data_IF_534047502052
#
_entry.id   IF_534047502052
#
_cell.length_a   1.000
_cell.length_b   1.000
_cell.length_c   1.000
_cell.angle_alpha   90.00
_cell.angle_beta   90.00
_cell.angle_gamma   90.00
#
_symmetry.space_group_name_H-M   'P 1'
#
loop_
_entity.id
_entity.type
_entity.pdbx_description
1 polymer ?
#
# COMPACT_ATOMS: atom_id res chain seq x y z
N UNK A 1 -18.83 2.19 -12.96
CA UNK A 1 -19.37 1.83 -11.30
C UNK A 1 -17.20 1.49 -10.62
N UNK A 2 -17.80 0.55 -10.16
CA UNK A 2 -16.65 -0.03 -9.87
C UNK A 2 -15.08 0.52 -10.06
N UNK A 3 -14.83 0.25 -11.41
CA UNK A 3 -13.65 0.82 -11.89
C UNK A 3 -13.59 2.24 -12.12
N UNK A 4 -14.70 3.35 -11.90
CA UNK A 4 -14.38 4.62 -11.62
C UNK A 4 -13.96 4.98 -10.56
N UNK A 5 -14.51 4.21 -9.57
CA UNK A 5 -14.13 4.61 -7.96
C UNK A 5 -12.55 4.14 -7.76
N UNK A 6 -12.63 3.10 -8.31
CA UNK A 6 -10.89 2.78 -8.46
C UNK A 6 -9.99 3.51 -9.01
N UNK A 7 -10.25 4.06 -10.55
CA UNK A 7 -9.90 5.09 -11.10
C UNK A 7 -9.50 6.47 -10.23
N UNK A 8 -10.46 6.99 -10.22
CA UNK A 8 -10.55 8.04 -8.55
C UNK A 8 -9.88 8.11 -7.59
N UNK A 9 -10.36 7.22 -6.98
CA UNK A 9 -9.24 6.75 -5.60
C UNK A 9 -7.44 6.72 -6.22
N UNK A 10 -7.30 6.03 -7.09
CA UNK A 10 -6.04 6.26 -7.42
C UNK A 10 -5.40 7.31 -7.95
N UNK A 11 -6.22 8.05 -8.85
CA UNK A 11 -5.38 9.17 -9.32
C UNK A 11 -5.26 10.23 -8.05
N UNK A 12 -6.58 9.99 -6.71
CA UNK A 12 -5.69 10.78 -5.14
C UNK A 12 -4.95 10.21 -4.79
N UNK A 13 -4.02 9.56 -5.53
CA UNK A 13 -2.61 8.73 -4.49
C UNK A 13 -3.23 7.29 -3.52
N UNK A 14 -4.20 6.82 -4.18
CA UNK A 14 -4.63 5.87 -3.10
C UNK A 14 -5.42 5.58 -2.25
N UNK A 15 -6.13 6.54 -1.75
CA UNK A 15 -6.65 6.68 -0.62
C UNK A 15 -7.73 8.40 -0.77
N UNK A 16 -8.71 8.16 -0.34
CA UNK A 16 -9.55 9.14 -0.69
C UNK A 16 -10.75 9.10 0.97
N UNK A 17 -10.80 10.59 1.28
CA UNK A 17 -12.02 10.40 2.45
C UNK A 17 -13.24 10.07 2.30
N UNK A 18 -14.19 9.36 3.44
CA UNK A 18 -15.32 9.10 2.78
C UNK A 18 -16.00 9.74 1.99
N UNK A 19 -16.47 10.61 2.83
CA UNK A 19 -17.42 11.98 2.45
C UNK A 19 -17.33 12.76 0.96
N UNK A 20 -15.72 12.78 0.92
CA UNK A 20 -15.24 13.16 -0.69
C UNK A 20 -15.75 12.57 -1.91
N UNK A 21 -15.41 11.09 -0.98
CA UNK A 21 -15.64 9.87 -2.10
C UNK A 21 -17.24 10.08 -2.86
N UNK A 22 -17.90 10.15 -1.59
CA UNK A 22 -19.59 9.85 -1.66
C UNK A 22 -20.13 11.15 -2.59
N UNK A 23 -19.29 12.53 -2.32
CA UNK A 23 -19.33 13.92 -3.02
C UNK A 23 -19.40 13.98 -4.30
N UNK A 24 -18.26 13.23 -4.23
CA UNK A 24 -17.61 13.29 -6.21
C UNK A 24 -18.42 12.29 -7.05
N UNK A 25 -18.72 11.41 -6.12
CA UNK A 25 -19.31 9.96 -7.53
C UNK A 25 -21.01 9.46 -7.25
N UNK A 26 -21.43 10.43 -6.25
CA UNK A 26 -22.60 10.00 -5.57
C UNK A 26 -23.06 8.96 -5.36
N UNK A 27 -22.29 7.89 -5.07
CA UNK A 27 -22.54 6.78 -4.71
C UNK A 27 -22.86 6.48 -3.28
N UNK A 28 -23.49 5.16 -2.96
CA UNK A 28 -23.48 5.35 -1.09
C UNK A 28 -22.06 4.47 -1.13
N UNK A 29 -21.80 4.51 0.43
CA UNK A 29 -20.61 4.27 1.00
C UNK A 29 -21.18 2.31 1.30
N UNK A 30 -21.70 1.79 0.55
CA UNK A 30 -22.36 0.62 0.95
C UNK A 30 -21.82 0.09 -0.38
N UNK A 31 -22.08 0.76 -1.27
CA UNK A 31 -21.74 0.11 -2.61
C UNK A 31 -20.05 0.25 -3.10
N UNK A 32 -19.40 1.09 -2.34
CA UNK A 32 -18.31 1.57 -2.44
C UNK A 32 -17.45 -0.22 -1.77
N UNK A 33 -17.78 -0.31 -0.93
CA UNK A 33 -16.95 -1.43 0.45
C UNK A 33 -17.39 -2.71 -0.56
N UNK A 34 -18.46 -2.74 -1.36
CA UNK A 34 -18.84 -4.32 -1.48
C UNK A 34 -17.82 -4.85 -1.73
N UNK A 35 -16.89 -4.93 -2.38
CA UNK A 35 -15.44 -5.30 -2.75
C UNK A 35 -14.19 -5.13 -2.05
N UNK A 36 -14.26 -5.89 -1.30
CA UNK A 36 -13.16 -5.99 -0.06
C UNK A 36 -11.89 -6.11 -0.16
N UNK A 37 -11.81 -7.00 -1.69
CA UNK A 37 -10.56 -7.30 -2.06
C UNK A 37 -9.88 -6.28 -2.80
N UNK A 38 -10.25 -5.21 -3.03
CA UNK A 38 -10.30 -3.55 -3.68
C UNK A 38 -10.81 -2.47 -2.48
N UNK A 39 -11.09 -2.83 -1.89
CA UNK A 39 -11.45 -1.22 -1.16
C UNK A 39 -11.65 -1.48 0.56
N UNK A 40 -10.32 -0.96 0.49
CA UNK A 40 -10.67 -1.19 2.63
C UNK A 40 -11.30 0.45 3.13
N UNK A 41 -12.38 0.41 3.86
CA UNK A 41 -12.74 1.40 4.61
C UNK A 41 -11.85 1.33 5.86
N UNK A 42 -11.33 2.21 5.89
CA UNK A 42 -10.38 2.25 7.02
C UNK A 42 -10.57 3.85 7.74
N UNK A 43 -10.59 3.84 9.45
CA UNK A 43 -10.72 4.66 10.40
C UNK A 43 -9.24 5.36 11.16
N UNK A 44 -8.20 5.38 10.14
CA UNK A 44 -7.00 5.99 11.02
C UNK A 44 -7.22 7.53 11.37
N UNK A 45 -6.89 6.98 12.84
CA UNK A 45 -7.06 8.22 14.11
C UNK A 45 -8.40 8.99 13.59
N UNK A 46 -9.12 8.51 13.67
CA UNK A 46 -11.06 9.29 13.47
C UNK A 46 -11.17 9.68 12.26
N UNK A 47 -10.43 9.39 10.88
CA UNK A 47 -11.03 10.47 9.94
C UNK A 47 -11.45 8.85 9.17
N UNK A 48 -12.51 9.01 8.77
CA UNK A 48 -12.96 7.81 7.96
C UNK A 48 -12.27 8.16 6.57
N UNK A 49 -11.71 6.78 5.88
CA UNK A 49 -11.03 6.83 4.49
C UNK A 49 -11.15 5.30 3.90
N UNK A 50 -11.41 5.82 2.60
CA UNK A 50 -11.80 4.69 1.62
C UNK A 50 -9.71 4.38 1.05
N UNK A 51 -9.23 3.49 0.95
CA UNK A 51 -7.91 2.90 0.73
C UNK A 51 -8.07 1.69 -0.31
N UNK A 52 -7.56 2.04 -1.62
CA UNK A 52 -7.25 0.92 -2.68
C UNK A 52 -6.40 0.50 -2.11
N UNK A 53 -7.02 -1.16 -2.47
CA UNK A 53 -6.05 -2.09 -2.32
C UNK A 53 -5.35 -3.79 -3.92
N UNK A 54 -4.60 -4.22 -3.72
CA UNK A 54 -5.10 -5.45 -4.84
C UNK A 54 -3.98 -6.83 -4.56
N UNK A 55 -4.35 -7.86 -4.60
CA UNK A 55 -3.77 -9.39 -4.54
C UNK A 55 -2.91 -9.50 -5.63
N UNK A 56 -2.30 -8.39 -6.50
CA UNK A 56 -1.50 -8.38 -7.50
C UNK A 56 -0.08 -8.03 -7.35
N UNK A 57 0.68 -9.03 -7.43
CA UNK A 57 2.16 -8.59 -7.43
C UNK A 57 3.19 -8.47 -8.70
N UNK A 58 4.37 -8.41 -8.51
CA UNK A 58 5.85 -8.13 -8.94
C UNK A 58 5.76 -9.30 -9.20
N UNK A 59 6.21 -10.08 -10.92
CA UNK A 59 6.69 -11.58 -10.27
C UNK A 59 8.15 -10.74 -10.58
N UNK A 60 8.48 -12.13 -9.82
CA UNK A 60 10.03 -12.04 -9.33
C UNK A 60 11.20 -12.93 -10.18
N UNK A 61 10.17 -14.12 -11.46
CA UNK A 61 11.59 -14.99 -11.74
C UNK A 61 11.85 -14.33 -13.15
N UNK A 62 13.38 -14.64 -13.26
CA UNK A 62 14.15 -13.74 -14.39
C UNK A 62 13.86 -14.48 -15.98
N UNK A 63 13.17 -15.65 -15.67
CA UNK A 63 12.89 -16.38 -16.88
C UNK A 63 10.98 -17.44 -16.38
N UNK A 64 9.87 -15.99 -16.52
CA UNK A 64 8.72 -16.86 -16.19
C UNK A 64 8.10 -17.03 -17.29
N UNK A 65 7.55 -18.26 -17.35
CA UNK A 65 7.42 -18.39 -18.84
C UNK A 65 5.30 -18.51 -18.90
N UNK A 66 4.96 -17.23 -17.86
CA UNK A 66 3.47 -16.58 -17.40
C UNK A 66 2.96 -17.35 -17.24
N UNK A 67 2.92 -18.52 -16.28
CA UNK A 67 1.97 -19.31 -14.89
C UNK A 67 2.07 -18.58 -13.58
N UNK A 68 2.49 -17.39 -13.40
CA UNK A 68 2.91 -17.16 -12.13
C UNK A 68 1.36 -16.38 -11.47
N UNK A 69 0.57 -15.80 -12.56
CA UNK A 69 0.00 -14.47 -11.86
C UNK A 69 0.08 -13.50 -12.10
N UNK A 70 1.33 -13.07 -11.61
CA UNK A 70 2.42 -12.06 -11.08
C UNK A 70 2.24 -11.03 -12.61
N UNK A 71 2.80 -9.49 -12.05
CA UNK A 71 2.78 -8.89 -13.25
C UNK A 71 4.17 -8.95 -13.62
N UNK A 72 4.77 -9.01 -14.71
CA UNK A 72 6.34 -8.95 -15.34
C UNK A 72 6.04 -7.61 -15.32
N UNK A 73 7.19 -7.18 -14.56
CA UNK A 73 7.18 -5.86 -14.44
C UNK A 73 8.37 -5.08 -14.12
N UNK A 74 9.53 -4.88 -14.69
CA UNK A 74 10.73 -4.12 -13.93
C UNK A 74 9.97 -3.45 -12.46
N UNK A 75 10.69 -3.56 -11.46
CA UNK A 75 10.62 -2.75 -10.40
C UNK A 75 10.98 -1.25 -10.79
N UNK A 76 11.93 -1.02 -11.31
CA UNK A 76 12.60 0.28 -11.30
C UNK A 76 12.10 0.86 -12.32
N UNK A 77 11.49 -0.02 -13.99
CA UNK A 77 10.54 0.73 -14.36
C UNK A 77 9.12 1.14 -13.86
N UNK A 78 8.27 0.49 -12.78
CA UNK A 78 7.52 0.61 -12.25
C UNK A 78 7.58 2.14 -11.29
N UNK A 79 8.41 2.72 -11.34
CA UNK A 79 8.59 3.41 -9.99
C UNK A 79 8.73 4.84 -11.12
N UNK A 80 9.79 4.76 -11.91
CA UNK A 80 10.24 6.54 -12.51
C UNK A 80 10.02 6.26 -14.03
N UNK A 81 9.82 4.59 -14.85
CA UNK A 81 9.01 4.95 -16.13
C UNK A 81 10.68 4.72 -16.62
N UNK A 82 12.02 4.37 -15.75
CA UNK A 82 13.09 4.73 -15.93
C UNK A 82 14.12 3.64 -15.64
N UNK A 83 14.65 2.89 -16.12
CA UNK A 83 15.82 1.69 -15.68
C UNK A 83 17.06 2.00 -16.32
N UNK A 84 17.94 1.62 -15.25
CA UNK A 84 19.47 2.40 -15.69
C UNK A 84 20.36 0.98 -16.19
N UNK A 85 19.36 -0.35 -16.43
CA UNK A 85 19.56 -1.65 -17.25
C UNK A 85 19.26 -1.82 -18.48
N UNK A 86 18.22 -0.87 -18.75
CA UNK A 86 18.07 -0.92 -20.11
C UNK A 86 18.69 -0.33 -21.18
N UNK A 87 19.52 0.66 -20.91
CA UNK A 87 20.67 0.89 -21.25
C UNK A 87 22.23 0.17 -21.53
N UNK A 88 22.45 -0.51 -20.31
CA UNK A 88 23.69 -1.45 -20.21
C UNK A 88 23.68 -2.71 -21.17
N UNK A 89 24.67 -3.07 -21.23
CA UNK A 89 25.13 -3.76 -22.55
C UNK A 89 24.50 -5.44 -21.94
N UNK A 90 24.38 -5.68 -20.92
CA UNK A 90 23.56 -6.94 -20.41
C UNK A 90 21.98 -6.73 -20.53
N UNK A 91 21.36 -5.73 -20.47
CA UNK A 91 19.92 -5.74 -20.72
C UNK A 91 19.44 -5.66 -18.95
N UNK A 92 18.28 -5.40 -19.11
CA UNK A 92 17.45 -5.53 -18.02
C UNK A 92 16.91 -6.98 -18.21
N UNK A 93 17.06 -8.03 -16.97
CA UNK A 93 15.93 -9.60 -17.18
C UNK A 93 14.93 -9.10 -17.09
N UNK A 94 14.19 -8.55 -16.60
CA UNK A 94 12.60 -7.93 -16.62
C UNK A 94 12.37 -6.78 -17.58
N UNK A 95 10.82 -7.53 -17.80
CA UNK A 95 10.29 -6.59 -19.03
C UNK A 95 10.27 -5.15 -18.19
N UNK A 96 10.32 -4.18 -19.30
CA UNK A 96 9.95 -3.07 -19.49
C UNK A 96 8.27 -2.37 -20.76
N UNK A 97 7.52 -3.76 -20.57
CA UNK A 97 6.60 -3.65 -21.41
C UNK A 97 5.27 -3.66 -20.26
N UNK A 98 4.75 -2.72 -20.03
CA UNK A 98 3.65 -3.20 -19.40
C UNK A 98 2.04 -3.32 -20.44
N UNK A 99 2.18 -3.33 -21.94
CA UNK A 99 1.33 -3.23 -22.41
C UNK A 99 0.95 -4.56 -23.50
N UNK A 100 2.43 -5.66 -22.69
CA UNK A 100 2.63 -6.55 -22.81
C UNK A 100 1.24 -7.73 -23.64
N UNK A 101 0.85 -8.50 -23.83
CA UNK A 101 -0.28 -9.73 -24.16
C UNK A 101 -0.84 -10.35 -22.63
N UNK A 102 0.44 -10.60 -21.84
CA UNK A 102 0.13 -11.46 -20.50
C UNK A 102 -0.09 -10.61 -19.55
N UNK A 103 0.50 -9.09 -19.38
CA UNK A 103 0.44 -8.11 -18.49
C UNK A 103 -0.72 -7.26 -18.74
N UNK A 104 -1.43 -6.87 -20.05
CA UNK A 104 -2.67 -6.55 -20.15
C UNK A 104 -3.67 -7.73 -20.03
N UNK A 105 -3.68 -9.20 -19.74
CA UNK A 105 -4.74 -9.88 -19.38
C UNK A 105 -4.37 -10.14 -17.91
N UNK A 106 -3.52 -9.96 -17.53
CA UNK A 106 -2.88 -10.09 -15.83
C UNK A 106 -4.18 -8.63 -15.54
N UNK A 107 -3.63 -7.54 -16.39
CA UNK A 107 -4.42 -6.51 -15.23
C UNK A 107 -6.17 -6.48 -15.66
N UNK A 108 -6.35 -6.80 -16.69
CA UNK A 108 -7.89 -7.23 -16.52
C UNK A 108 -8.43 -8.36 -15.91
N UNK A 109 -7.71 -8.99 -15.57
CA UNK A 109 -8.08 -10.25 -14.31
C UNK A 109 -8.72 -9.71 -13.17
N UNK A 110 -7.41 -8.19 -13.00
CA UNK A 110 -7.63 -7.94 -11.85
C UNK A 110 -8.11 -6.39 -11.92
N UNK A 111 -9.37 -6.41 -12.76
CA UNK A 111 -9.48 -4.85 -13.21
C UNK A 111 -8.71 -3.56 -12.94
N UNK A 112 -7.27 -3.68 -13.55
CA UNK A 112 -6.56 -2.54 -13.44
C UNK A 112 -5.82 -2.08 -15.02
N UNK A 113 -6.38 -2.56 -15.42
CA UNK A 113 -6.23 -2.02 -16.95
C UNK A 113 -6.31 -0.65 -17.39
N UNK A 114 -7.04 -0.09 -16.85
CA UNK A 114 -7.74 1.25 -16.37
C UNK A 114 -6.28 2.62 -15.91
N UNK A 115 -5.86 1.62 -15.49
CA UNK A 115 -4.87 2.53 -14.29
C UNK A 115 -3.54 3.04 -15.38
N UNK A 116 -2.80 4.23 -15.16
CA UNK A 116 -1.49 4.38 -15.74
C UNK A 116 -0.60 3.62 -14.74
N UNK A 117 0.74 4.08 -15.29
CA UNK A 117 1.95 3.54 -14.85
C UNK A 117 2.17 3.73 -13.65
N UNK A 118 1.77 5.17 -13.50
CA UNK A 118 2.20 6.25 -11.87
C UNK A 118 0.86 5.70 -10.71
N UNK A 119 -0.62 5.57 -11.39
CA UNK A 119 -1.47 5.14 -10.75
C UNK A 119 -1.36 3.65 -10.24
N UNK A 120 -1.20 2.69 -10.93
CA UNK A 120 -0.27 1.41 -10.64
C UNK A 120 1.01 1.19 -9.54
N UNK A 121 1.65 2.41 -9.65
CA UNK A 121 3.07 2.07 -8.88
C UNK A 121 1.82 2.23 -7.63
N UNK A 122 1.36 3.76 -7.38
CA UNK A 122 1.22 3.94 -6.31
C UNK A 122 0.20 2.58 -5.20
N UNK A 123 -0.66 1.86 -6.01
CA UNK A 123 -1.38 1.06 -5.86
C UNK A 123 -0.92 -0.46 -5.53
N UNK A 124 0.30 -0.73 -6.11
CA UNK A 124 1.18 -1.81 -5.74
C UNK A 124 1.91 -1.75 -4.58
N UNK A 125 2.64 -0.53 -4.90
CA UNK A 125 3.54 0.28 -3.29
C UNK A 125 2.52 -0.17 -1.67
N UNK A 126 1.62 0.36 -1.73
CA UNK A 126 0.76 0.34 -0.51
C UNK A 126 0.30 -0.97 -0.64
N UNK A 127 -0.13 -1.93 -1.11
CA UNK A 127 -0.21 -3.18 -1.16
C UNK A 127 0.62 -4.35 -0.82
N UNK A 128 1.22 -4.04 -1.59
CA UNK A 128 2.86 -5.06 -1.21
C UNK A 128 4.27 -4.42 -0.45
N UNK A 129 4.59 -5.19 0.45
CA UNK A 129 5.14 -4.80 1.76
C UNK A 129 6.83 -5.35 1.48
N UNK A 130 6.62 -5.45 0.51
CA UNK A 130 8.11 -6.40 0.07
C UNK A 130 8.99 -4.74 -1.24
N UNK A 131 7.79 -4.39 -1.37
CA UNK A 131 8.36 -2.70 -2.60
C UNK A 131 9.44 -2.04 -1.74
N UNK A 132 9.00 -1.37 -0.70
CA UNK A 132 9.38 -0.34 0.19
C UNK A 132 10.32 -0.71 1.68
N UNK A 133 10.90 -0.02 1.86
CA UNK A 133 11.59 -0.59 2.82
C UNK A 133 10.63 -0.45 4.04
N UNK A 134 10.54 -1.77 5.40
CA UNK A 134 9.78 -1.09 6.03
C UNK A 134 10.08 0.07 7.70
N UNK A 135 8.78 0.58 8.23
CA UNK A 135 9.24 1.46 8.84
C UNK A 135 10.27 1.08 10.17
N UNK A 136 11.07 1.39 11.09
CA UNK A 136 11.74 1.12 11.77
C UNK A 136 10.32 1.47 13.44
N UNK A 137 9.96 0.51 13.97
CA UNK A 137 9.07 0.50 14.91
C UNK A 137 9.94 0.66 15.63
N UNK A 138 10.77 0.20 16.45
CA UNK A 138 12.13 0.75 17.55
C UNK A 138 12.32 1.96 17.60
N UNK A 139 12.63 2.68 16.15
CA UNK A 139 12.92 3.91 16.47
C UNK A 139 11.81 5.31 16.86
N UNK A 140 10.65 4.02 16.68
CA UNK A 140 8.97 5.02 16.83
C UNK A 140 8.40 5.05 18.59
N UNK A 141 9.18 4.12 19.03
CA UNK A 141 9.36 3.75 20.43
C UNK A 141 10.49 4.47 21.40
N UNK A 142 10.80 4.88 22.99
CA UNK A 142 11.87 5.55 23.31
C UNK A 142 12.05 7.00 23.06
N UNK A 143 12.87 7.65 23.59
CA UNK A 143 14.01 8.42 24.02
C UNK A 143 14.76 8.95 23.20
N UNK A 144 15.38 10.13 22.85
CA UNK A 144 16.89 10.04 21.86
C UNK A 144 16.77 10.17 20.19
N UNK A 145 17.64 10.74 19.74
CA UNK A 145 17.93 10.42 18.75
C UNK A 145 17.39 9.55 17.52
N UNK A 146 17.86 8.50 18.03
CA UNK A 146 17.29 6.72 17.52
C UNK A 146 15.81 5.90 18.49
N UNK A 147 15.38 6.71 19.21
CA UNK A 147 14.80 5.89 19.93
C UNK A 147 15.99 4.54 20.62
N UNK A 148 14.56 3.44 20.80
CA UNK A 148 15.07 2.17 21.07
C UNK A 148 15.69 1.34 19.75
N UNK A 149 15.97 2.09 18.54
CA UNK A 149 16.82 1.51 17.76
C UNK A 149 18.43 0.98 18.09
N UNK A 150 18.47 -0.23 18.06
CA UNK A 150 20.04 0.04 18.40
C UNK A 150 21.04 -0.02 17.38
N UNK A 151 20.53 -0.08 16.07
CA UNK A 151 21.47 -0.13 14.60
C UNK A 151 21.58 1.21 14.88
N UNK A 152 21.03 2.52 15.12
CA UNK A 152 21.18 3.68 14.86
C UNK A 152 21.02 4.51 13.29
N UNK A 153 21.94 5.10 12.70
CA UNK A 153 21.93 5.14 11.36
C UNK A 153 22.00 4.01 10.12
N UNK A 154 22.74 2.94 10.89
CA UNK A 154 22.96 1.29 10.54
C UNK A 154 22.15 0.87 10.41
N UNK A 155 20.33 1.12 10.47
CA UNK A 155 19.17 0.37 11.02
C UNK A 155 19.22 0.24 9.34
N UNK A 156 18.44 -0.63 8.58
CA UNK A 156 17.84 -1.25 7.41
C UNK A 156 16.40 -0.71 7.00
N UNK A 157 15.73 -0.40 8.19
CA UNK A 157 14.37 0.13 8.04
C UNK A 157 13.93 1.30 8.19
N UNK A 158 13.21 1.77 7.69
CA UNK A 158 12.76 3.66 7.74
C UNK A 158 12.93 4.33 9.14
N UNK A 159 13.86 5.52 9.06
CA UNK A 159 13.59 6.45 10.76
C UNK A 159 12.79 7.10 10.20
N UNK A 160 11.77 7.02 10.33
CA UNK A 160 10.35 8.27 9.83
C UNK A 160 9.25 8.36 11.33
N UNK A 161 8.98 9.44 11.01
CA UNK A 161 7.76 9.54 12.51
C UNK A 161 6.28 8.69 11.74
N UNK A 162 5.79 7.78 12.73
CA UNK A 162 4.47 7.34 12.00
C UNK A 162 3.50 8.13 12.36
N UNK A 163 4.18 9.10 13.23
CA UNK A 163 3.14 10.28 13.79
C UNK A 163 2.40 11.30 12.57
N UNK A 164 3.93 11.35 11.88
CA UNK A 164 3.60 12.49 10.75
C UNK A 164 3.35 11.93 9.16
N UNK A 165 3.25 10.49 9.41
CA UNK A 165 3.03 9.94 7.96
C UNK A 165 1.08 9.96 7.80
N UNK A 166 0.41 10.36 9.27
CA UNK A 166 -1.24 10.27 9.20
C UNK A 166 -1.48 11.70 9.92
N UNK A 167 -1.00 12.70 10.15
CA UNK A 167 -1.17 13.66 10.89
C UNK A 167 -0.07 14.73 10.71
N UNK A 168 -0.81 15.91 11.38
CA UNK A 168 0.65 16.84 11.82
C UNK A 168 1.14 16.73 12.87
N UNK A 169 2.47 16.59 12.85
CA UNK A 169 3.13 16.16 14.09
C UNK A 169 4.60 16.96 14.01
N UNK A 170 5.13 17.45 15.48
CA UNK A 170 5.71 18.45 15.85
C UNK A 170 6.66 17.76 16.69
N UNK A 171 7.28 16.45 16.89
CA UNK A 171 7.60 15.93 17.44
C UNK A 171 9.35 16.04 17.06
N UNK A 172 10.82 15.18 17.71
CA UNK A 172 11.43 15.61 17.36
C UNK A 172 12.37 14.65 16.67
N UNK A 173 11.22 13.85 16.19
CA UNK A 173 11.45 12.65 15.08
C UNK A 173 11.53 13.30 13.65
N UNK A 174 12.51 12.12 12.90
CA UNK A 174 12.41 12.52 11.41
C UNK A 174 10.90 12.90 10.82
N UNK A 175 10.69 13.77 9.65
CA UNK A 175 9.94 14.30 9.17
C UNK A 175 9.92 14.18 8.13
N UNK A 176 11.02 13.88 7.17
CA UNK A 176 11.72 14.14 6.14
C UNK A 176 12.55 13.00 5.51
N UNK A 177 12.05 12.60 4.23
CA UNK A 177 12.47 11.50 3.88
C UNK A 177 14.06 11.45 2.89
N UNK A 178 14.47 12.61 2.91
CA UNK A 178 15.55 13.12 2.75
C UNK A 178 16.39 13.34 3.42
N UNK A 179 16.20 12.90 4.77
CA UNK A 179 16.86 12.95 5.93
C UNK A 179 18.05 11.51 6.05
N UNK A 180 19.55 11.71 6.56
CA UNK A 180 20.32 10.96 6.34
C UNK A 180 19.92 9.91 6.50
N UNK A 181 19.26 9.44 7.23
CA UNK A 181 18.67 7.77 7.59
C UNK A 181 17.96 7.50 6.76
N UNK A 182 16.87 7.81 6.21
CA UNK A 182 15.58 7.61 5.50
C UNK A 182 16.04 7.83 3.90
N UNK A 183 16.97 8.74 3.62
CA UNK A 183 17.70 8.49 1.98
C UNK A 183 18.34 7.53 1.78
N UNK A 184 19.44 7.10 3.43
CA UNK A 184 20.31 6.07 2.68
C UNK A 184 19.71 4.87 2.62
N UNK A 185 18.26 4.40 3.48
CA UNK A 185 17.33 3.15 2.87
C UNK A 185 16.71 3.06 1.78
N UNK A 186 15.98 4.79 1.14
CA UNK A 186 15.85 4.69 0.09
C UNK A 186 16.61 4.80 -1.08
N UNK A 187 17.94 5.01 -1.03
CA UNK A 187 18.50 4.95 -2.10
C UNK A 187 17.99 3.87 -3.87
N UNK A 188 17.14 3.13 -3.74
CA UNK A 188 16.52 2.30 -4.54
C UNK A 188 14.98 3.14 -5.46
N UNK A 189 14.70 4.01 -4.40
CA UNK A 189 13.73 5.03 -4.84
C UNK A 189 13.62 6.03 -5.17
N UNK A 190 13.12 6.49 -6.67
CA UNK A 190 13.30 7.71 -7.64
C UNK A 190 13.10 8.88 -6.56
N UNK A 191 13.63 9.74 -6.51
CA UNK A 191 13.06 11.27 -5.82
C UNK A 191 11.97 11.85 -6.75
N UNK A 192 11.28 11.54 -7.65
CA UNK A 192 9.74 11.89 -7.95
C UNK A 192 8.88 11.50 -6.55
N UNK A 193 9.03 9.99 -6.59
CA UNK A 193 8.39 9.17 -6.11
C UNK A 193 8.48 9.29 -4.29
N UNK A 194 9.46 9.87 -3.79
CA UNK A 194 9.51 10.36 -2.34
C UNK A 194 8.50 11.40 -1.99
N UNK A 195 8.42 12.53 -2.85
CA UNK A 195 6.89 13.39 -2.65
C UNK A 195 5.52 12.15 -2.16
N UNK A 196 5.07 11.35 -2.86
CA UNK A 196 4.23 10.67 -2.90
C UNK A 196 4.41 9.36 -1.33
N UNK A 197 5.57 9.40 -0.76
CA UNK A 197 5.90 8.41 0.36
C UNK A 197 4.94 8.54 1.30
N UNK A 198 4.98 9.73 1.85
CA UNK A 198 4.14 9.98 2.91
C UNK A 198 3.19 9.58 2.83
N UNK A 199 1.95 9.72 1.66
CA UNK A 199 0.42 8.67 1.70
C UNK A 199 1.00 7.39 1.36
N UNK A 200 1.59 7.26 0.80
CA UNK A 200 2.12 5.62 0.52
C UNK A 200 2.04 4.68 1.95
N UNK A 201 2.86 5.11 2.81
CA UNK A 201 3.32 4.58 3.98
C UNK A 201 2.24 4.97 5.00
N UNK A 202 1.04 6.36 4.92
CA UNK A 202 -0.09 6.17 5.64
C UNK A 202 -1.16 5.13 5.25
N UNK A 203 -0.94 4.92 4.18
CA UNK A 203 -2.16 3.87 3.22
C UNK A 203 -1.78 2.38 3.78
N UNK A 204 -0.33 2.15 3.80
CA UNK A 204 -0.03 0.95 4.19
C UNK A 204 -0.13 0.72 5.79
N UNK A 205 -0.14 1.62 6.18
CA UNK A 205 -0.53 1.44 7.58
C UNK A 205 -2.24 1.49 7.99
N UNK A 206 -2.76 2.18 7.52
CA UNK A 206 -4.19 2.03 7.55
C UNK A 206 -4.82 0.39 7.34
N UNK A 207 -4.20 -0.42 5.88
CA UNK A 207 -4.26 -1.31 5.44
C UNK A 207 -4.15 -2.27 6.80
N UNK A 208 -3.02 -2.60 6.95
CA UNK A 208 -2.29 -2.92 8.40
C UNK A 208 -3.37 -2.93 9.62
N UNK A 209 -3.74 -1.59 9.63
CA UNK A 209 -4.86 -1.49 10.92
C UNK A 209 -6.19 -2.45 10.66
N UNK A 210 -6.64 -1.86 9.51
CA UNK A 210 -8.04 -3.26 8.94
C UNK A 210 -7.99 -4.34 9.31
N UNK A 211 -6.48 -4.93 8.38
CA UNK A 211 -6.67 -5.95 8.79
C UNK A 211 -6.57 -7.12 10.21
N UNK A 212 -5.84 -6.16 10.55
CA UNK A 212 -5.43 -6.76 12.14
C UNK A 212 -7.00 -6.27 12.70
N UNK A 213 -7.75 -5.56 12.66
CA UNK A 213 -9.20 -5.17 13.28
C UNK A 213 -10.33 -6.68 12.80
N UNK A 214 -10.12 -6.81 11.42
CA UNK A 214 -11.02 -7.85 10.58
C UNK A 214 -10.18 -9.82 11.65
N UNK A 215 -9.55 -9.68 11.82
CA UNK A 215 -8.88 -10.62 12.13
C UNK A 215 -9.09 -10.93 13.77
N UNK A 216 -9.18 -10.07 14.37
CA UNK A 216 -9.40 -9.67 15.97
C UNK A 216 -11.08 -10.06 15.62
N UNK A 217 -12.04 -9.65 15.01
CA UNK A 217 -12.93 -10.12 14.92
C UNK A 217 -13.92 -11.01 14.40
N UNK A 218 -13.14 -12.06 13.92
CA UNK A 218 -12.89 -12.97 13.13
C UNK A 218 -12.79 -14.03 14.89
N UNK A 219 -11.94 -13.73 15.68
CA UNK A 219 -11.61 -14.81 16.36
C UNK A 219 -12.15 -13.91 17.63
N UNK A 220 -13.19 -13.63 17.87
CA UNK A 220 -14.42 -13.49 18.92
C UNK A 220 -15.47 -14.21 18.07
N UNK A 221 -15.76 -15.50 18.34
CA UNK A 221 -16.86 -16.40 18.35
C UNK A 221 -17.85 -15.97 19.14
N UNK A 222 -19.24 -15.48 18.65
CA UNK A 222 -19.72 -15.53 19.46
C UNK A 222 -20.29 -16.49 20.16
N UNK A 223 -19.91 -16.35 22.07
CA UNK A 223 -20.39 -17.78 22.82
C UNK A 223 -21.77 -18.21 22.47
N UNK A 224 -22.43 -19.29 22.04
CA UNK A 224 -23.50 -19.74 22.04
C UNK A 224 -24.18 -19.50 23.39
N UNK A 225 -25.54 -18.82 23.36
CA UNK A 225 -26.49 -18.80 23.55
C UNK A 225 -27.25 -19.65 24.01
N UNK A 226 -27.01 -20.62 25.14
CA UNK A 226 -27.75 -21.40 25.75
C UNK A 226 -29.05 -20.99 25.67
N UNK A 227 -30.10 -22.17 24.80
CA UNK A 227 -31.52 -21.67 24.42
C UNK A 227 -31.71 -22.40 26.49
N UNK A 228 -32.34 -21.63 26.79
CA UNK A 228 -33.34 -21.83 27.91
C UNK A 228 -35.08 -22.59 27.32
N UNK A 229 -34.89 -23.72 26.92
CA UNK A 229 -35.73 -24.55 26.20
C UNK A 229 -37.57 -24.04 27.51
N UNK A 230 -37.95 -23.36 27.43
CA UNK A 230 -39.46 -24.10 27.86
C UNK A 230 -39.90 -25.86 28.23
N UNK A 231 -40.06 -25.99 28.83
CA UNK A 231 -41.02 -27.33 28.91
C UNK A 231 -42.06 -27.27 30.10
N UNK A 232 -43.11 -26.94 29.45
CA UNK A 232 -44.53 -27.47 30.01
C UNK A 232 -44.53 -28.85 30.69
N UNK A 233 -44.69 -28.77 32.24
CA UNK A 233 -45.64 -29.75 32.85
C UNK A 233 -45.82 -29.07 33.92
#
# INVERSE_FOLDING_TARGET
>A
MESDILKFICANQGAVDTDYLVSNLGCSVSDIICNQEKFASCLPFGQPKVVVRTSLRLCRAKACEGSCGGLHLCKSFLFSGFCQFSQSRKGCYFSHELSSDYNERILKEHGLNILSRTELCTLLLQSDDRLLPPICHDYNHGYGMFGYCPDGYGCKRLHVCERYLNRDCRCSRSHDFNAPQPSRVLQGVPQDLISSLKSIYANMQALKYHDQGNRRNKGSRPLRSSRLSCYYI
#
